data_IF_882410013947
#
_entry.id   IF_882410013947
#
_cell.length_a   1.000
_cell.length_b   1.000
_cell.length_c   1.000
_cell.angle_alpha   90.00
_cell.angle_beta   90.00
_cell.angle_gamma   90.00
#
_symmetry.space_group_name_H-M   'P 1'
#
loop_
_entity.id
_entity.type
_entity.pdbx_description
1 polymer ?
#
# COMPACT_ATOMS: atom_id res chain seq x y z
N UNK A 1 42.31 36.29 30.93
CA UNK A 1 41.04 35.89 30.01
C UNK A 1 40.74 34.83 30.32
N UNK A 2 39.06 34.75 30.38
CA UNK A 2 38.92 33.65 31.35
C UNK A 2 37.60 33.13 29.28
N UNK A 3 37.95 31.75 29.83
CA UNK A 3 37.02 30.79 29.11
C UNK A 3 36.87 30.67 27.65
N UNK A 4 36.32 29.97 26.81
CA UNK A 4 36.09 28.40 27.30
C UNK A 4 36.33 27.54 26.61
N UNK A 5 36.71 26.67 27.20
CA UNK A 5 36.82 25.21 26.74
C UNK A 5 35.61 24.32 26.38
N UNK A 6 35.33 24.46 25.01
CA UNK A 6 33.89 23.60 24.83
C UNK A 6 34.41 22.00 25.11
N UNK A 7 33.43 22.05 26.23
CA UNK A 7 33.42 20.37 26.94
C UNK A 7 32.52 19.39 25.81
N UNK A 8 33.25 19.08 25.00
CA UNK A 8 32.48 17.70 24.55
C UNK A 8 32.20 16.92 25.28
N UNK A 9 30.81 16.24 25.42
CA UNK A 9 30.03 15.62 26.41
C UNK A 9 30.83 13.96 26.01
N UNK A 10 31.62 13.33 27.05
CA UNK A 10 32.01 12.08 27.04
C UNK A 10 31.43 10.76 26.47
N UNK A 11 32.48 10.38 25.77
CA UNK A 11 31.38 8.96 24.78
C UNK A 11 32.50 8.51 25.01
N UNK A 12 32.28 7.75 26.74
CA UNK A 12 32.91 6.65 27.01
C UNK A 12 32.11 6.10 27.74
N UNK A 13 32.43 4.31 27.59
CA UNK A 13 31.94 3.45 28.14
C UNK A 13 30.41 2.62 27.83
N UNK A 14 30.44 2.08 26.44
CA UNK A 14 30.22 1.11 25.86
C UNK A 14 31.08 0.02 25.84
N UNK A 15 30.54 -0.73 27.58
CA UNK A 15 30.93 -1.76 27.75
C UNK A 15 30.65 -3.16 26.69
N UNK A 16 31.50 -4.13 26.59
CA UNK A 16 31.55 -5.36 25.57
C UNK A 16 31.09 -5.02 24.50
N UNK A 17 31.51 -4.90 23.31
CA UNK A 17 30.97 -4.22 22.01
C UNK A 17 30.98 -5.88 21.54
N UNK A 18 29.77 -6.37 21.49
CA UNK A 18 28.84 -7.26 20.40
C UNK A 18 28.90 -6.44 18.88
N UNK A 19 28.93 -7.22 17.79
CA UNK A 19 29.17 -7.14 17.00
C UNK A 19 27.95 -5.98 16.26
N UNK A 20 27.88 -4.82 16.38
CA UNK A 20 26.77 -3.81 15.93
C UNK A 20 26.14 -4.65 14.98
N UNK A 21 24.54 -4.90 14.71
CA UNK A 21 23.96 -5.72 13.66
C UNK A 21 24.68 -4.79 12.25
N UNK A 22 24.32 -5.20 11.41
CA UNK A 22 24.22 -4.83 9.45
C UNK A 22 23.06 -4.28 9.79
N UNK A 23 23.16 -3.10 9.69
CA UNK A 23 22.00 -1.63 9.52
C UNK A 23 21.77 -1.07 7.89
N UNK A 24 20.68 -1.57 7.72
CA UNK A 24 20.35 -1.10 6.29
C UNK A 24 19.72 0.33 5.66
N UNK A 25 19.93 1.15 5.45
CA UNK A 25 19.11 2.88 4.82
C UNK A 25 19.00 2.84 3.75
N UNK A 26 17.42 2.90 3.66
CA UNK A 26 16.81 3.37 2.27
C UNK A 26 16.21 4.60 2.32
N UNK A 27 16.57 5.86 1.25
CA UNK A 27 15.87 6.91 1.71
C UNK A 27 14.74 7.13 0.59
N UNK A 28 13.98 7.23 0.81
CA UNK A 28 12.01 7.74 0.13
C UNK A 28 12.33 8.97 -0.25
N UNK A 29 11.16 9.40 -0.90
CA UNK A 29 10.83 10.59 -1.53
C UNK A 29 10.85 11.88 0.22
N UNK A 30 10.13 11.85 1.17
CA UNK A 30 10.55 12.27 2.24
C UNK A 30 10.78 12.00 3.37
N UNK A 31 10.69 10.73 3.55
CA UNK A 31 11.82 9.95 4.50
C UNK A 31 12.55 8.70 4.19
N UNK A 32 13.56 8.90 5.61
CA UNK A 32 13.98 7.94 5.28
C UNK A 32 13.79 6.47 6.47
N UNK A 33 14.21 5.84 5.86
CA UNK A 33 14.06 4.21 6.50
C UNK A 33 15.10 3.63 7.03
N UNK A 34 15.49 2.98 8.21
CA UNK A 34 16.86 2.70 9.07
C UNK A 34 15.94 1.64 9.25
N UNK A 35 16.98 0.39 9.01
CA UNK A 35 15.88 -1.16 9.47
C UNK A 35 17.30 -1.87 9.85
N UNK A 36 17.12 -2.91 10.84
CA UNK A 36 18.18 -4.37 11.60
C UNK A 36 17.07 -5.08 11.76
N UNK A 37 17.68 -6.42 11.44
CA UNK A 37 16.81 -7.47 11.67
C UNK A 37 17.10 -7.42 13.52
N UNK A 38 16.12 -8.20 13.40
CA UNK A 38 15.76 -8.76 15.08
C UNK A 38 15.69 -10.25 14.89
N UNK A 39 16.03 -11.09 16.01
CA UNK A 39 15.76 -12.29 15.60
C UNK A 39 14.22 -12.52 16.90
N UNK A 40 13.56 -11.39 17.38
CA UNK A 40 12.87 -11.41 17.78
C UNK A 40 11.41 -11.47 16.89
N UNK A 41 10.74 -12.33 16.89
CA UNK A 41 9.18 -12.22 16.22
C UNK A 41 8.06 -11.11 16.92
N UNK A 42 7.49 -10.00 16.62
CA UNK A 42 6.77 -9.18 17.20
C UNK A 42 6.14 -8.18 16.68
N UNK A 43 5.90 -7.31 17.29
CA UNK A 43 4.69 -5.96 16.28
C UNK A 43 4.78 -4.92 17.76
N UNK A 44 6.06 -4.30 18.07
CA UNK A 44 6.43 -3.18 18.79
C UNK A 44 6.39 -2.07 17.81
N UNK A 45 5.42 -0.82 18.71
CA UNK A 45 5.80 0.28 18.25
C UNK A 45 6.32 1.36 19.15
N UNK A 46 6.78 1.99 19.06
CA UNK A 46 7.65 3.33 19.92
C UNK A 46 7.56 4.48 19.51
N UNK A 47 6.57 5.84 19.89
CA UNK A 47 6.83 6.79 19.38
C UNK A 47 6.53 7.85 20.80
N UNK A 48 6.70 9.65 19.67
CA UNK A 48 6.47 10.40 21.27
C UNK A 48 4.88 10.28 21.71
N UNK A 49 4.84 10.39 22.33
CA UNK A 49 2.68 10.84 22.89
C UNK A 49 3.05 12.25 22.85
N UNK A 50 2.14 12.54 21.83
CA UNK A 50 1.70 14.16 21.10
C UNK A 50 0.26 13.94 20.37
N UNK A 51 -0.67 14.76 20.43
CA UNK A 51 -1.83 15.36 19.38
C UNK A 51 -2.18 14.70 18.19
N UNK A 52 -0.29 14.93 17.80
CA UNK A 52 -0.18 15.42 16.08
C UNK A 52 0.81 13.89 15.69
N UNK A 53 0.75 13.09 16.32
CA UNK A 53 1.58 11.78 15.85
C UNK A 53 0.65 11.14 15.08
N UNK A 54 0.58 10.93 13.38
CA UNK A 54 -0.30 10.17 12.71
C UNK A 54 -0.87 8.45 13.32
N UNK A 55 0.16 8.00 14.07
CA UNK A 55 0.01 6.61 15.28
C UNK A 55 -1.14 7.04 16.33
N UNK A 56 -1.19 8.55 17.17
CA UNK A 56 -1.90 8.89 17.86
C UNK A 56 -3.38 8.93 17.93
N UNK A 57 -3.61 9.23 16.52
CA UNK A 57 -4.64 9.59 15.65
C UNK A 57 -5.20 8.90 15.46
N UNK A 58 -4.54 7.78 14.77
CA UNK A 58 -5.59 6.15 14.45
C UNK A 58 -5.64 5.67 16.29
N UNK A 59 -5.25 5.65 16.13
CA UNK A 59 -5.74 5.35 17.93
C UNK A 59 -7.10 6.07 18.54
N UNK A 60 -6.61 7.56 18.64
CA UNK A 60 -8.18 7.93 19.10
C UNK A 60 -9.03 7.90 18.00
N UNK A 61 -9.26 7.67 16.61
CA UNK A 61 -10.01 7.45 16.01
C UNK A 61 -10.58 6.02 16.36
N UNK A 62 -9.98 5.12 16.02
CA UNK A 62 -10.44 4.04 16.27
C UNK A 62 -10.30 3.26 17.81
N UNK A 63 -10.66 3.91 18.86
CA UNK A 63 -10.79 4.31 20.81
C UNK A 63 -10.00 2.87 20.73
N UNK A 64 -8.69 2.49 20.25
CA UNK A 64 -7.96 1.43 20.51
C UNK A 64 -7.43 1.49 22.02
N UNK A 65 -7.10 0.35 22.38
CA UNK A 65 -6.39 0.14 24.03
C UNK A 65 -5.01 1.06 23.94
N UNK A 66 -5.00 1.74 24.74
CA UNK A 66 -4.56 3.15 25.06
C UNK A 66 -3.17 2.96 25.16
N UNK A 67 -1.88 3.11 24.64
CA UNK A 67 -0.43 2.87 24.48
C UNK A 67 0.28 2.97 26.00
N UNK A 68 1.21 2.18 26.45
CA UNK A 68 1.82 1.90 27.40
C UNK A 68 2.65 3.18 27.75
N UNK A 69 3.19 3.99 28.85
CA UNK A 69 4.17 5.26 28.72
C UNK A 69 5.52 4.20 28.86
N UNK A 70 6.52 5.37 28.25
CA UNK A 70 8.23 4.31 27.98
C UNK A 70 8.70 5.30 28.89
N UNK A 71 8.83 6.43 28.73
CA UNK A 71 9.53 7.25 29.21
C UNK A 71 9.75 8.92 28.70
N UNK A 72 10.06 10.03 29.63
CA UNK A 72 10.06 11.24 28.84
C UNK A 72 9.24 11.64 27.47
N UNK A 73 8.08 11.76 27.97
CA UNK A 73 6.36 11.50 26.41
C UNK A 73 6.72 10.90 25.50
N UNK A 74 7.39 9.54 25.55
CA UNK A 74 6.97 8.41 24.75
C UNK A 74 6.15 7.35 25.42
N UNK A 75 5.71 6.82 24.27
CA UNK A 75 4.56 5.37 24.47
C UNK A 75 5.35 4.51 23.55
N UNK A 76 4.84 3.19 24.12
CA UNK A 76 4.31 1.88 23.31
C UNK A 76 3.19 1.71 22.85
N UNK A 77 3.19 0.99 21.90
CA UNK A 77 2.05 -0.44 21.76
C UNK A 77 2.65 -1.00 20.93
N UNK A 78 1.85 -2.10 21.43
CA UNK A 78 1.60 -3.76 21.26
C UNK A 78 2.60 -4.51 22.46
N UNK A 79 2.89 -3.62 23.50
CA UNK A 79 2.88 -4.63 24.88
C UNK A 79 2.24 -4.23 26.10
N UNK A 80 2.31 -5.22 26.81
CA UNK A 80 1.61 -5.25 28.12
C UNK A 80 2.43 -4.20 29.05
N UNK A 81 1.60 -3.87 30.39
CA UNK A 81 2.74 -2.71 31.22
C UNK A 81 3.39 -3.89 31.92
N UNK A 82 3.40 -4.85 32.23
CA UNK A 82 4.39 -5.84 32.95
C UNK A 82 5.96 -5.64 31.95
N UNK A 83 5.70 -6.31 30.41
CA UNK A 83 6.87 -6.20 29.93
C UNK A 83 7.38 -4.74 29.68
N UNK A 84 6.36 -3.65 29.35
CA UNK A 84 7.12 -2.59 29.09
C UNK A 84 7.90 -2.43 30.59
N UNK A 85 7.13 -2.42 31.66
CA UNK A 85 8.11 -2.38 33.26
C UNK A 85 9.97 -2.92 33.40
N UNK A 86 9.42 -3.98 32.38
CA UNK A 86 10.78 -5.09 32.02
C UNK A 86 11.46 -4.15 31.02
N UNK A 87 11.49 -3.49 29.86
CA UNK A 87 12.24 -2.60 29.16
C UNK A 87 12.26 -1.44 29.87
N UNK A 88 11.33 -0.99 30.86
CA UNK A 88 12.25 0.36 31.34
C UNK A 88 13.43 -0.21 31.99
N UNK A 89 13.87 -1.04 32.63
CA UNK A 89 14.47 -1.39 33.55
C UNK A 89 16.17 -1.69 32.90
N UNK A 90 16.34 -1.83 31.29
CA UNK A 90 17.31 -2.02 30.79
C UNK A 90 17.31 -0.48 30.24
N UNK A 91 18.42 0.07 30.81
CA UNK A 91 18.91 1.67 30.62
C UNK A 91 20.04 1.61 29.07
N UNK A 92 20.31 0.96 28.47
CA UNK A 92 20.95 1.01 27.21
C UNK A 92 19.42 1.15 26.46
N UNK A 93 18.39 0.31 26.01
CA UNK A 93 17.43 0.09 25.53
C UNK A 93 16.50 1.70 25.51
N UNK A 94 16.53 2.24 26.56
CA UNK A 94 15.90 3.23 27.00
C UNK A 94 16.72 4.47 26.52
N UNK A 95 17.63 4.69 26.62
CA UNK A 95 18.57 5.68 26.01
C UNK A 95 18.57 5.62 24.40
N UNK A 96 18.75 4.29 23.35
CA UNK A 96 18.73 4.26 22.05
C UNK A 96 17.33 4.50 21.68
N UNK A 97 16.26 3.76 22.26
CA UNK A 97 14.82 4.51 21.91
C UNK A 97 14.61 6.02 22.41
N UNK A 98 15.02 6.30 23.53
CA UNK A 98 14.57 7.85 23.83
C UNK A 98 15.56 9.08 22.24
N UNK A 99 17.07 8.01 22.19
CA UNK A 99 17.70 9.14 21.07
C UNK A 99 17.05 8.99 20.02
N UNK A 100 16.50 7.97 19.38
CA UNK A 100 15.87 7.64 18.07
C UNK A 100 14.76 8.65 18.37
N UNK A 101 13.54 8.39 19.19
CA UNK A 101 12.29 8.88 18.84
C UNK A 101 12.08 10.44 19.35
N UNK A 102 13.32 11.09 19.95
CA UNK A 102 13.32 12.52 20.34
C UNK A 102 13.71 13.35 18.90
N UNK A 103 14.19 12.34 17.99
CA UNK A 103 14.96 12.86 16.63
C UNK A 103 13.17 13.27 15.97
N UNK A 104 11.99 13.04 16.22
CA UNK A 104 10.55 13.10 15.80
C UNK A 104 10.67 12.00 14.85
N UNK A 105 11.14 10.57 15.09
CA UNK A 105 10.92 9.55 14.05
C UNK A 105 10.20 8.38 14.85
N UNK A 106 10.07 7.32 14.29
CA UNK A 106 8.97 6.55 14.81
C UNK A 106 10.25 5.13 14.76
N UNK A 107 9.92 4.20 15.62
CA UNK A 107 10.60 2.86 15.87
C UNK A 107 9.85 1.52 16.27
N UNK A 108 9.95 1.18 15.37
CA UNK A 108 8.84 0.12 14.91
C UNK A 108 8.99 -1.19 14.82
N UNK A 109 8.98 -2.42 15.56
CA UNK A 109 9.24 -3.92 15.30
C UNK A 109 8.08 -4.35 14.67
N UNK A 110 8.32 -4.99 13.73
CA UNK A 110 7.60 -6.05 12.63
C UNK A 110 7.96 -6.89 12.10
N UNK A 111 7.39 -8.30 12.62
CA UNK A 111 7.62 -9.39 12.59
C UNK A 111 9.16 -9.73 12.97
N UNK A 112 10.87 -10.04 12.41
CA UNK A 112 11.90 -10.06 12.52
C UNK A 112 12.89 -8.30 12.30
N UNK A 113 11.95 -7.90 11.81
CA UNK A 113 12.96 -6.49 11.08
C UNK A 113 12.37 -5.17 12.51
N UNK A 114 13.60 -4.36 12.97
CA UNK A 114 13.04 -3.21 13.40
C UNK A 114 13.11 -2.21 12.20
N UNK A 115 12.33 -1.59 12.60
CA UNK A 115 12.32 -0.16 11.61
C UNK A 115 12.46 0.98 12.28
N UNK A 116 13.10 1.87 11.82
CA UNK A 116 13.39 3.37 11.98
C UNK A 116 13.09 4.30 11.11
N UNK A 117 11.83 5.09 11.23
CA UNK A 117 11.46 6.22 10.02
C UNK A 117 11.28 7.67 10.54
N UNK A 118 11.92 8.00 9.85
CA UNK A 118 12.03 9.69 10.19
C UNK A 118 12.46 10.43 8.57
N UNK A 119 11.95 12.10 9.27
CA UNK A 119 12.42 13.07 8.10
C UNK A 119 13.48 12.78 7.51
N UNK A 120 13.55 13.53 6.05
CA UNK A 120 14.79 13.38 5.37
C UNK A 120 16.17 14.38 5.97
N UNK A 121 15.59 15.64 6.07
CA UNK A 121 16.63 16.76 7.31
C UNK A 121 16.87 16.09 8.64
N UNK A 122 16.23 15.70 9.11
CA UNK A 122 16.62 14.95 10.55
C UNK A 122 17.71 14.51 10.15
N UNK A 123 17.33 12.84 9.50
CA UNK A 123 17.76 11.61 9.10
C UNK A 123 19.35 11.76 8.26
N UNK A 124 19.65 13.22 7.79
CA UNK A 124 21.45 13.53 7.63
C UNK A 124 21.96 13.83 8.40
N UNK A 125 21.47 14.74 9.75
CA UNK A 125 22.22 14.71 10.57
C UNK A 125 22.59 14.05 11.72
N UNK A 126 21.54 12.65 11.68
CA UNK A 126 22.07 11.65 12.99
C UNK A 126 22.65 10.52 12.55
N UNK A 127 22.76 10.65 10.95
CA UNK A 127 23.39 9.24 10.23
C UNK A 127 24.00 7.82 11.66
N UNK A 128 25.38 8.79 11.91
CA UNK A 128 25.86 7.50 12.94
C UNK A 128 25.33 7.15 13.99
N UNK A 129 24.92 8.06 14.74
CA UNK A 129 23.81 8.20 15.74
C UNK A 129 22.62 7.14 15.45
N UNK A 130 21.81 7.64 14.59
CA UNK A 130 20.69 6.51 14.79
C UNK A 130 21.15 5.08 13.83
N UNK A 131 22.25 4.56 13.15
CA UNK A 131 22.32 3.37 12.83
C UNK A 131 22.91 2.75 14.20
N UNK A 132 23.99 3.18 14.93
CA UNK A 132 24.29 2.78 16.22
C UNK A 132 23.00 2.63 17.10
N UNK A 133 22.71 3.70 17.57
CA UNK A 133 21.02 3.25 18.37
C UNK A 133 20.24 2.25 17.42
N UNK A 134 19.69 2.21 16.27
CA UNK A 134 18.83 1.16 16.21
C UNK A 134 19.34 -0.54 15.87
N UNK A 135 21.07 -0.57 16.09
CA UNK A 135 21.74 -1.50 15.99
C UNK A 135 21.25 -2.19 17.87
N UNK A 136 21.54 -0.68 18.31
CA UNK A 136 21.39 -1.05 20.29
C UNK A 136 20.18 -1.91 20.43
N UNK A 137 19.24 -1.16 19.69
CA UNK A 137 17.80 -1.22 20.02
C UNK A 137 17.68 -3.00 19.78
N UNK A 138 17.83 -3.12 18.80
CA UNK A 138 17.70 -4.51 18.49
C UNK A 138 18.21 -5.78 19.07
N UNK A 139 19.24 -5.63 18.99
CA UNK A 139 19.82 -6.40 20.27
C UNK A 139 19.54 -5.98 21.41
N UNK A 140 18.68 -5.29 22.02
CA UNK A 140 18.81 -4.74 23.88
C UNK A 140 17.27 -5.62 23.74
N UNK A 141 16.78 -5.60 22.33
CA UNK A 141 15.33 -6.61 22.75
C UNK A 141 14.99 -7.98 22.63
N UNK A 142 16.08 -8.55 21.48
CA UNK A 142 16.76 -9.91 21.29
C UNK A 142 17.06 -10.51 23.15
N UNK A 143 17.72 -9.53 23.59
CA UNK A 143 18.28 -9.85 24.93
C UNK A 143 17.06 -10.17 26.17
N UNK A 144 16.25 -9.31 25.89
CA UNK A 144 14.84 -9.12 26.96
C UNK A 144 14.20 -9.96 26.80
N UNK A 145 13.53 -10.18 24.84
CA UNK A 145 12.38 -10.76 24.63
C UNK A 145 12.75 -12.92 24.54
N UNK A 146 13.43 -12.74 24.17
CA UNK A 146 14.19 -14.22 23.59
C UNK A 146 13.60 -14.27 22.34
N UNK A 147 12.81 -14.71 22.20
CA UNK A 147 12.24 -15.55 20.61
C UNK A 147 11.16 -14.58 20.11
N UNK A 148 10.45 -14.00 21.08
CA UNK A 148 8.88 -13.68 20.77
C UNK A 148 8.59 -12.39 21.76
N UNK A 149 8.10 -11.60 21.01
CA UNK A 149 7.76 -10.17 21.98
C UNK A 149 6.39 -10.04 22.49
N UNK A 150 5.53 -10.76 21.53
CA UNK A 150 4.12 -10.94 21.58
C UNK A 150 3.52 -12.08 20.96
N UNK A 151 3.38 -12.65 21.71
CA UNK A 151 3.31 -14.61 22.16
C UNK A 151 1.89 -14.64 21.16
N UNK A 152 0.73 -13.53 21.48
CA UNK A 152 -0.37 -13.87 21.25
C UNK A 152 -0.57 -13.90 19.63
N UNK A 153 -0.65 -12.89 19.05
CA UNK A 153 -0.78 -12.87 17.26
C UNK A 153 0.18 -12.41 16.45
N UNK A 154 0.73 -12.75 15.83
CA UNK A 154 1.56 -11.87 14.53
C UNK A 154 0.70 -10.96 14.15
N UNK A 155 1.20 -9.27 13.46
CA UNK A 155 0.61 -8.74 12.54
C UNK A 155 0.08 -9.06 11.46
N UNK A 156 0.79 -10.25 10.84
CA UNK A 156 0.10 -11.17 9.46
C UNK A 156 -1.26 -11.56 10.05
N UNK A 157 -1.27 -12.54 11.13
CA UNK A 157 -2.34 -12.80 11.58
C UNK A 157 -3.77 -11.79 11.76
N UNK A 158 -3.41 -10.62 12.15
CA UNK A 158 -3.94 -9.50 12.35
C UNK A 158 -4.50 -8.77 10.92
N UNK A 159 -3.40 -8.45 10.28
CA UNK A 159 -3.56 -7.97 8.50
C UNK A 159 -4.69 -9.01 7.55
N UNK A 160 -4.20 -10.15 7.36
CA UNK A 160 -4.72 -10.94 6.51
C UNK A 160 -6.34 -11.10 6.29
N UNK A 161 -6.84 -11.43 7.87
CA UNK A 161 -8.24 -11.50 7.47
C UNK A 161 -8.60 -10.32 7.00
N UNK A 162 -8.30 -9.18 7.02
CA UNK A 162 -8.70 -7.54 6.49
C UNK A 162 -8.34 -7.63 5.23
N UNK A 163 -7.53 -7.98 4.79
CA UNK A 163 -7.16 -8.08 3.25
C UNK A 163 -7.99 -8.98 2.48
N UNK A 164 -8.32 -10.18 3.47
CA UNK A 164 -9.40 -11.37 2.50
C UNK A 164 -10.83 -10.35 2.62
N UNK A 165 -11.49 -10.13 3.75
CA UNK A 165 -12.48 -9.87 3.22
C UNK A 165 -12.47 -8.04 2.29
N UNK A 166 -11.49 -7.76 2.57
CA UNK A 166 -11.56 -6.38 1.55
C UNK A 166 -11.52 -6.83 0.31
N UNK A 167 -10.93 -7.81 -0.08
CA UNK A 167 -10.96 -8.56 -1.49
C UNK A 167 -12.65 -9.12 -2.47
N UNK A 168 -12.53 -10.26 -0.81
CA UNK A 168 -14.14 -10.63 -1.01
C UNK A 168 -15.54 -9.46 -1.00
N UNK A 169 -15.37 -8.94 -0.01
CA UNK A 169 -16.44 -7.74 -0.49
C UNK A 169 -16.13 -7.04 -1.98
N UNK A 170 -15.41 -6.26 -1.87
CA UNK A 170 -15.15 -5.52 -3.03
C UNK A 170 -15.35 -6.63 -4.07
N UNK A 171 -14.66 -7.80 -4.48
CA UNK A 171 -15.08 -8.24 -5.27
C UNK A 171 -16.82 -8.88 -5.84
N UNK A 172 -17.80 -9.29 -4.99
CA UNK A 172 -18.77 -9.83 -4.60
C UNK A 172 -19.74 -8.45 -4.95
N UNK A 173 -19.75 -7.34 -4.44
CA UNK A 173 -20.19 -6.09 -4.33
C UNK A 173 -19.97 -5.50 -6.13
N UNK A 174 -18.92 -5.45 -6.40
CA UNK A 174 -18.25 -5.54 -8.02
C UNK A 174 -19.35 -6.05 -8.70
N UNK A 175 -19.30 -7.55 -8.50
CA UNK A 175 -19.89 -8.60 -9.57
C UNK A 175 -21.87 -8.51 -9.74
N UNK A 176 -22.22 -8.05 -8.14
CA UNK A 176 -23.27 -8.15 -8.19
C UNK A 176 -23.81 -6.72 -9.01
N UNK A 177 -23.47 -5.31 -9.08
CA UNK A 177 -23.43 -4.42 -9.52
C UNK A 177 -23.66 -4.54 -11.06
N UNK A 178 -22.78 -5.57 -11.58
CA UNK A 178 -22.78 -5.80 -13.15
C UNK A 178 -23.82 -6.53 -13.59
N UNK A 179 -24.33 -7.70 -12.74
CA UNK A 179 -25.30 -8.50 -12.96
C UNK A 179 -26.72 -7.53 -12.63
N UNK A 180 -26.60 -6.57 -12.13
CA UNK A 180 -27.94 -5.76 -11.49
C UNK A 180 -27.92 -5.11 -13.04
N UNK A 181 -26.98 -4.37 -13.57
CA UNK A 181 -26.95 -3.18 -14.70
C UNK A 181 -26.52 -3.91 -16.13
N UNK A 182 -27.46 -4.47 -16.56
CA UNK A 182 -26.77 -4.97 -18.33
C UNK A 182 -26.58 -3.95 -19.14
N UNK A 183 -26.23 -2.77 -18.78
CA UNK A 183 -25.09 -2.02 -19.81
C UNK A 183 -24.57 -0.63 -18.76
N UNK A 184 -24.17 -1.10 -17.75
CA UNK A 184 -23.07 -0.17 -17.35
C UNK A 184 -22.02 -0.14 -17.98
N UNK A 185 -21.59 1.01 -19.19
CA UNK A 185 -20.28 0.91 -19.60
C UNK A 185 -18.75 0.90 -18.63
N UNK A 186 -18.11 0.17 -19.40
CA UNK A 186 -16.55 0.24 -18.06
C UNK A 186 -16.36 1.96 -17.43
N UNK A 187 -16.27 2.94 -17.87
CA UNK A 187 -16.37 4.02 -16.99
C UNK A 187 -17.37 4.00 -15.92
N UNK A 188 -18.70 4.15 -16.32
CA UNK A 188 -19.34 3.83 -14.81
C UNK A 188 -19.17 3.10 -14.21
N UNK A 189 -18.79 1.76 -14.80
CA UNK A 189 -18.74 0.42 -13.91
C UNK A 189 -17.49 1.12 -12.79
N UNK A 190 -16.36 1.67 -13.31
CA UNK A 190 -15.17 2.08 -12.97
C UNK A 190 -15.52 3.08 -11.37
N UNK A 191 -16.27 3.67 -11.79
CA UNK A 191 -17.07 5.24 -10.85
C UNK A 191 -17.87 4.22 -9.64
N UNK A 192 -18.78 3.67 -10.42
CA UNK A 192 -20.03 2.66 -9.16
C UNK A 192 -18.57 2.16 -8.30
N UNK A 193 -18.06 1.05 -8.62
CA UNK A 193 -16.84 0.27 -8.50
C UNK A 193 -16.24 0.91 -7.23
N UNK A 194 -15.46 2.07 -7.65
CA UNK A 194 -14.31 3.11 -6.83
C UNK A 194 -15.30 3.83 -5.64
N UNK A 195 -16.42 4.10 -5.90
CA UNK A 195 -17.35 5.02 -5.00
C UNK A 195 -18.08 3.54 -4.05
N UNK A 196 -18.21 2.12 -4.58
CA UNK A 196 -18.78 1.48 -3.44
C UNK A 196 -17.59 0.77 -2.61
N UNK A 197 -16.29 0.99 -3.48
CA UNK A 197 -15.19 0.76 -2.80
C UNK A 197 -14.61 1.22 -1.63
N UNK A 198 -15.07 2.76 -1.39
CA UNK A 198 -14.80 3.71 -0.96
C UNK A 198 -16.02 3.31 0.79
N UNK A 199 -17.20 2.86 -0.09
CA UNK A 199 -18.05 2.89 1.33
C UNK A 199 -17.81 1.80 1.88
N UNK A 200 -17.83 0.47 1.52
CA UNK A 200 -16.69 -0.95 1.84
C UNK A 200 -15.54 -0.59 3.12
N UNK A 201 -14.84 0.13 1.97
CA UNK A 201 -13.74 1.01 3.00
C UNK A 201 -13.90 1.61 4.40
N UNK A 202 -15.11 2.80 4.50
CA UNK A 202 -15.60 3.10 5.26
C UNK A 202 -16.27 2.72 6.55
N UNK A 203 -17.04 1.28 6.01
CA UNK A 203 -17.80 0.01 7.02
C UNK A 203 -16.62 -0.82 7.55
N UNK A 204 -15.75 -0.79 6.86
CA UNK A 204 -14.90 -1.77 7.35
C UNK A 204 -13.73 -0.74 8.27
N UNK A 205 -13.52 0.55 7.87
CA UNK A 205 -12.73 1.30 9.15
C UNK A 205 -13.88 1.92 9.97
N UNK A 206 -14.75 1.80 10.24
CA UNK A 206 -15.87 2.29 11.24
C UNK A 206 -16.25 1.65 12.05
N UNK A 207 -16.67 0.23 11.63
CA UNK A 207 -16.79 -1.00 12.03
C UNK A 207 -16.38 -2.11 12.63
N UNK A 208 -15.70 -3.11 11.72
CA UNK A 208 -15.05 -4.31 11.84
C UNK A 208 -13.42 -3.57 12.37
N UNK A 209 -12.88 -2.77 11.71
CA UNK A 209 -11.56 -3.01 12.13
C UNK A 209 -11.68 -1.99 13.89
N UNK A 210 -12.45 -0.77 14.01
CA UNK A 210 -12.26 -0.73 15.42
C UNK A 210 -12.75 -1.69 16.60
N UNK A 211 -13.76 -2.85 15.95
CA UNK A 211 -14.21 -3.80 16.93
C UNK A 211 -13.32 -4.97 17.12
N UNK A 212 -12.90 -5.41 16.33
CA UNK A 212 -11.44 -6.33 16.35
C UNK A 212 -10.25 -5.88 16.75
N UNK A 213 -9.77 -4.82 16.21
CA UNK A 213 -7.90 -4.18 17.16
C UNK A 213 -8.32 -3.78 18.03
N UNK A 214 -9.81 -3.21 18.83
CA UNK A 214 -9.84 -2.85 20.75
C UNK A 214 -10.09 -3.98 21.27
N UNK A 215 -9.98 -5.56 20.69
CA UNK A 215 -9.88 -6.42 21.01
C UNK A 215 -8.50 -6.95 21.25
N UNK A 216 -7.49 -6.55 21.17
CA UNK A 216 -6.02 -6.84 20.78
C UNK A 216 -5.16 -5.40 21.40
N UNK A 217 -4.21 -6.08 21.99
CA UNK A 217 -3.02 -4.85 22.62
C UNK A 217 -2.10 -4.35 21.66
N UNK A 218 -2.11 -5.36 20.45
CA UNK A 218 -1.44 -5.25 19.46
C UNK A 218 -2.47 -4.33 18.62
N UNK A 219 -3.42 -3.51 18.65
CA UNK A 219 -4.29 -2.84 17.74
C UNK A 219 -3.81 -1.86 17.16
N UNK A 220 -2.97 -1.47 18.27
CA UNK A 220 -2.84 0.21 17.90
C UNK A 220 -1.22 0.24 17.26
N UNK A 221 -0.04 -0.86 17.03
CA UNK A 221 0.97 -1.13 16.70
C UNK A 221 0.36 -1.72 14.80
N UNK A 222 -0.72 -2.41 15.08
CA UNK A 222 -1.22 -3.13 13.36
C UNK A 222 -2.01 -2.16 12.41
N UNK A 223 -2.54 -0.72 13.52
CA UNK A 223 -3.48 0.08 12.84
C UNK A 223 -3.11 0.46 11.68
N UNK A 224 -1.46 1.30 11.70
CA UNK A 224 -1.11 1.66 10.08
C UNK A 224 -1.20 0.52 9.02
N UNK A 225 -0.38 -0.70 9.58
CA UNK A 225 -0.35 -1.25 8.56
C UNK A 225 -2.12 -2.27 8.31
N UNK A 226 -2.90 -1.93 8.95
CA UNK A 226 -4.20 -3.05 8.58
C UNK A 226 -4.99 -1.45 7.75
N UNK A 227 -4.74 -1.04 8.28
CA UNK A 227 -5.65 0.53 7.11
C UNK A 227 -5.12 1.01 5.96
N UNK A 228 -3.87 0.41 5.69
CA UNK A 228 -2.95 0.58 4.48
C UNK A 228 -3.50 -0.93 3.64
N UNK A 229 -3.39 -1.36 4.34
CA UNK A 229 -4.11 -3.28 3.83
C UNK A 229 -5.41 -3.11 3.29
N UNK A 230 -6.13 -2.42 4.13
CA UNK A 230 -7.70 -2.24 3.41
C UNK A 230 -7.83 -1.51 2.40
N UNK A 231 -7.31 -0.19 2.60
CA UNK A 231 -7.59 0.99 1.36
C UNK A 231 -6.95 0.33 0.09
N UNK A 232 -5.64 -0.60 0.24
CA UNK A 232 -5.14 -1.07 -0.78
C UNK A 232 -5.82 -1.92 -1.85
N UNK A 233 -6.41 -3.18 -0.52
CA UNK A 233 -7.06 -4.06 -0.94
C UNK A 233 -8.40 -3.58 -1.49
N UNK A 234 -9.27 -2.93 -1.12
CA UNK A 234 -9.95 -1.92 -1.87
C UNK A 234 -10.33 -1.56 -2.83
N UNK A 235 -9.19 -0.55 -3.02
CA UNK A 235 -9.18 0.23 -3.96
C UNK A 235 -8.53 -0.34 -5.55
N UNK A 236 -7.26 -1.11 -5.29
CA UNK A 236 -6.45 -1.75 -6.18
C UNK A 236 -6.75 -2.91 -6.97
N UNK A 237 -7.69 -3.91 -5.89
CA UNK A 237 -7.85 -5.15 -6.56
C UNK A 237 -9.18 -5.49 -7.07
N UNK A 238 -10.68 -4.56 -6.57
CA UNK A 238 -11.56 -4.95 -6.64
C UNK A 238 -12.68 -4.65 -8.04
N UNK A 239 -11.73 -3.25 -8.73
CA UNK A 239 -11.51 -2.58 -10.04
C UNK A 239 -10.94 -3.50 -11.08
N UNK A 240 -9.77 -4.00 -10.90
CA UNK A 240 -8.91 -4.98 -11.45
C UNK A 240 -9.00 -6.50 -11.57
N UNK A 241 -9.51 -6.43 -10.67
CA UNK A 241 -10.01 -8.49 -10.60
C UNK A 241 -11.55 -8.47 -11.38
N UNK A 242 -12.57 -7.34 -11.08
CA UNK A 242 -13.80 -7.09 -11.98
C UNK A 242 -14.09 -7.31 -13.58
N UNK A 243 -12.55 -6.09 -13.63
CA UNK A 243 -12.11 -6.33 -15.26
C UNK A 243 -11.83 -7.46 -15.51
N UNK A 244 -10.39 -8.07 -14.94
CA UNK A 244 -9.97 -9.38 -15.15
C UNK A 244 -10.90 -10.86 -15.54
N UNK A 245 -12.00 -10.76 -14.69
CA UNK A 245 -13.05 -11.65 -14.76
C UNK A 245 -14.09 -11.30 -15.69
N UNK A 246 -14.60 -10.01 -15.90
CA UNK A 246 -15.11 -9.64 -16.77
C UNK A 246 -14.63 -10.39 -18.19
N UNK A 247 -13.30 -9.87 -18.66
CA UNK A 247 -12.30 -10.37 -19.62
C UNK A 247 -12.36 -11.96 -19.91
N UNK A 248 -11.62 -12.82 -18.83
CA UNK A 248 -11.68 -13.64 -18.85
C UNK A 248 -12.67 -14.59 -19.18
N UNK A 249 -13.84 -14.36 -18.22
CA UNK A 249 -15.10 -15.14 -18.20
C UNK A 249 -15.84 -14.84 -19.57
N UNK A 250 -15.91 -13.48 -20.36
CA UNK A 250 -16.22 -13.10 -21.41
C UNK A 250 -15.66 -13.85 -22.86
N UNK A 251 -14.35 -13.37 -22.81
CA UNK A 251 -13.33 -14.65 -24.02
C UNK A 251 -14.02 -16.09 -23.77
N UNK A 252 -14.51 -16.76 -22.38
CA UNK A 252 -14.76 -18.14 -22.89
C UNK A 252 -16.03 -18.78 -22.80
N UNK A 253 -16.69 -17.63 -22.21
CA UNK A 253 -18.88 -17.52 -22.89
C UNK A 253 -19.23 -17.25 -23.62
N UNK A 254 -18.87 -16.03 -24.17
CA UNK A 254 -19.46 -15.58 -25.17
C UNK A 254 -18.88 -15.15 -26.12
N UNK A 255 -19.93 -15.29 -27.79
CA UNK A 255 -18.97 -15.28 -28.69
C UNK A 255 -18.92 -14.07 -29.01
N UNK A 256 -17.67 -13.76 -29.83
CA UNK A 256 -16.94 -12.49 -30.19
C UNK A 256 -17.61 -11.95 -31.45
N UNK A 257 -18.15 -10.56 -31.49
CA UNK A 257 -18.59 -10.20 -32.24
C UNK A 257 -17.70 -9.23 -33.11
N UNK A 258 -17.41 -9.04 -34.64
CA UNK A 258 -16.93 -8.93 -35.78
C UNK A 258 -17.59 -7.56 -36.35
N UNK A 259 -17.03 -6.75 -36.30
CA UNK A 259 -17.79 -5.31 -36.19
C UNK A 259 -16.41 -4.16 -37.16
N UNK A 260 -16.57 -4.46 -38.57
CA UNK A 260 -16.02 -3.57 -39.55
C UNK A 260 -15.91 -2.16 -39.37
N UNK A 261 -14.71 -1.09 -39.05
CA UNK A 261 -15.30 0.37 -39.08
C UNK A 261 -13.89 0.90 -39.59
N UNK A 262 -14.14 2.22 -40.01
CA UNK A 262 -12.86 3.05 -40.02
C UNK A 262 -12.25 4.24 -39.31
N UNK A 263 -11.27 4.46 -39.44
CA UNK A 263 -10.08 5.10 -38.74
C UNK A 263 -9.21 5.50 -38.57
N UNK A 264 -8.16 5.86 -37.83
CA UNK A 264 -6.96 6.62 -38.00
C UNK A 264 -6.30 5.97 -36.83
N UNK A 265 -5.09 5.24 -36.87
CA UNK A 265 -3.98 4.86 -35.43
C UNK A 265 -3.41 6.39 -35.30
N UNK A 266 -3.43 6.47 -33.57
CA UNK A 266 -3.24 7.60 -33.48
C UNK A 266 -1.80 7.41 -32.20
N UNK A 267 -0.93 7.92 -32.55
CA UNK A 267 0.09 7.49 -30.73
C UNK A 267 0.55 8.64 -29.84
N UNK A 268 0.56 8.50 -28.97
CA UNK A 268 0.64 9.64 -28.10
C UNK A 268 2.12 9.29 -27.71
N UNK A 269 2.90 10.53 -28.84
CA UNK A 269 4.12 10.65 -28.29
C UNK A 269 4.93 11.35 -26.52
N UNK A 270 5.62 10.41 -25.81
CA UNK A 270 6.33 10.63 -24.60
C UNK A 270 6.58 9.07 -23.83
N UNK A 271 7.18 9.60 -22.60
CA UNK A 271 7.23 8.76 -21.91
C UNK A 271 6.79 7.29 -21.41
N UNK A 272 5.13 7.38 -21.57
CA UNK A 272 3.93 6.77 -21.66
C UNK A 272 3.61 6.93 -23.07
N UNK A 273 4.21 6.18 -23.70
CA UNK A 273 3.49 5.97 -25.14
C UNK A 273 2.20 4.76 -25.38
N UNK A 274 0.95 5.52 -25.56
CA UNK A 274 -0.39 4.83 -25.92
C UNK A 274 -0.46 5.31 -26.91
N UNK A 275 -1.07 4.48 -27.70
CA UNK A 275 -1.75 3.86 -28.93
C UNK A 275 -3.57 3.50 -29.06
N UNK A 276 -4.29 4.38 -30.21
CA UNK A 276 -5.47 4.31 -29.80
C UNK A 276 -5.76 4.83 -31.30
N UNK A 277 -6.98 3.88 -31.77
CA UNK A 277 -7.91 3.69 -33.20
C UNK A 277 -8.46 5.03 -32.79
N UNK A 278 -8.95 6.11 -33.62
CA UNK A 278 -8.97 7.45 -33.80
C UNK A 278 -10.48 6.94 -34.94
N UNK A 279 -11.68 6.65 -34.70
CA UNK A 279 -12.74 6.49 -35.67
C UNK A 279 -13.01 7.87 -36.41
N UNK A 280 -12.89 7.44 -38.10
CA UNK A 280 -13.67 8.77 -38.61
C UNK A 280 -14.88 9.36 -38.54
N UNK A 281 -16.01 8.29 -37.39
CA UNK A 281 -17.11 8.49 -37.31
C UNK A 281 -17.56 7.86 -35.73
N UNK A 282 -17.55 8.71 -34.73
CA UNK A 282 -18.00 7.84 -33.13
C UNK A 282 -19.36 6.62 -33.47
N UNK A 283 -18.96 5.30 -32.97
CA UNK A 283 -19.47 4.46 -33.09
C UNK A 283 -20.59 4.13 -31.99
N UNK A 284 -21.40 3.87 -32.20
CA UNK A 284 -22.77 3.28 -31.43
C UNK A 284 -22.94 2.09 -31.05
N UNK A 285 -22.12 1.02 -32.12
CA UNK A 285 -22.63 0.00 -32.32
C UNK A 285 -21.63 -1.19 -31.66
N UNK A 286 -20.55 -0.45 -31.05
CA UNK A 286 -19.63 -0.63 -30.36
C UNK A 286 -19.48 -1.13 -28.72
N UNK A 287 -20.45 0.18 -28.35
CA UNK A 287 -21.03 -0.06 -26.81
C UNK A 287 -22.21 0.09 -26.87
N UNK A 288 -23.64 -0.45 -26.89
CA UNK A 288 -24.66 0.02 -26.58
C UNK A 288 -24.99 0.74 -25.50
N UNK A 289 -25.70 1.74 -26.09
CA UNK A 289 -25.90 3.56 -25.48
C UNK A 289 -24.58 4.33 -25.35
N UNK A 290 -23.27 4.06 -25.96
CA UNK A 290 -22.37 4.71 -26.16
C UNK A 290 -21.97 5.14 -27.41
N UNK A 291 -21.45 6.80 -27.76
CA UNK A 291 -21.07 7.05 -29.01
C UNK A 291 -19.64 7.03 -28.62
N UNK A 292 -18.66 5.74 -29.15
CA UNK A 292 -17.12 5.76 -29.08
C UNK A 292 -16.23 6.39 -30.21
N UNK A 293 -15.31 7.22 -29.84
CA UNK A 293 -14.36 7.70 -30.96
C UNK A 293 -13.19 7.48 -31.27
N UNK A 294 -12.58 6.90 -29.85
CA UNK A 294 -11.31 5.93 -29.50
C UNK A 294 -11.29 5.20 -29.19
N UNK A 295 -10.67 4.04 -29.58
CA UNK A 295 -10.50 2.85 -29.02
C UNK A 295 -9.11 2.44 -28.68
N UNK A 296 -9.25 2.25 -27.38
CA UNK A 296 -7.31 1.39 -27.21
C UNK A 296 -6.97 0.50 -27.62
N UNK A 297 -5.26 0.82 -28.10
CA UNK A 297 -4.59 -0.34 -28.56
C UNK A 297 -3.40 -0.58 -28.20
N UNK A 298 -2.77 -1.92 -28.21
CA UNK A 298 -1.56 -2.34 -27.74
C UNK A 298 -0.57 -1.49 -28.96
N UNK A 299 0.69 -1.19 -28.14
CA UNK A 299 1.24 -0.35 -29.03
C UNK A 299 1.88 -1.48 -30.25
N UNK A 300 1.99 -2.60 -29.68
CA UNK A 300 3.17 -3.62 -30.49
C UNK A 300 2.35 -4.06 -31.42
N UNK A 301 0.86 -3.69 -31.20
CA UNK A 301 0.00 -3.99 -32.55
C UNK A 301 0.29 -3.25 -33.75
N UNK A 302 0.94 -2.24 -33.76
CA UNK A 302 1.08 -1.10 -34.56
C UNK A 302 2.01 -1.11 -35.06
N UNK A 303 2.37 -1.24 -36.27
CA UNK A 303 3.62 -0.84 -37.48
C UNK A 303 4.01 0.34 -37.12
N UNK A 304 5.08 0.54 -37.05
CA UNK A 304 5.75 2.13 -36.60
C UNK A 304 6.08 2.91 -38.08
N UNK A 305 5.90 2.59 -39.12
CA UNK A 305 5.37 2.62 -40.45
C UNK A 305 5.00 4.47 -40.43
N UNK A 306 5.16 5.39 -40.79
CA UNK A 306 4.69 6.61 -40.69
C UNK A 306 4.23 7.06 -41.99
N UNK A 307 2.54 6.55 -41.57
CA UNK A 307 1.75 7.54 -41.91
C UNK A 307 0.30 7.03 -41.14
N UNK A 308 -0.51 8.05 -40.70
CA UNK A 308 -1.60 7.48 -39.97
C UNK A 308 -2.71 7.66 -41.24
N UNK A 309 -2.91 6.50 -41.51
CA UNK A 309 -3.86 6.43 -42.42
C UNK A 309 -4.95 5.64 -42.19
N UNK A 310 -6.16 6.74 -42.77
CA UNK A 310 -6.82 5.92 -42.51
C UNK A 310 -7.59 4.72 -43.28
N UNK A 311 -7.97 3.74 -42.80
CA UNK A 311 -8.29 1.79 -43.40
C UNK A 311 -9.30 1.60 -42.51
N UNK A 312 -10.03 0.80 -43.19
CA UNK A 312 -10.81 -0.10 -42.58
C UNK A 312 -10.55 -1.04 -42.04
N UNK A 313 -10.82 -1.55 -40.48
CA UNK A 313 -10.23 -2.26 -39.19
C UNK A 313 -11.55 -3.13 -39.82
N UNK A 314 -11.18 -4.64 -38.90
CA UNK A 314 -11.85 -5.25 -38.35
C UNK A 314 -11.30 -5.73 -37.27
N UNK A 315 -12.96 -5.42 -35.94
CA UNK A 315 -13.05 -5.40 -35.06
C UNK A 315 -13.04 -6.25 -34.43
N UNK A 316 -12.52 -7.42 -33.50
CA UNK A 316 -13.51 -8.18 -32.49
C UNK A 316 -13.38 -7.89 -31.13
N UNK A 317 -14.99 -7.91 -31.02
CA UNK A 317 -15.64 -7.39 -29.81
C UNK A 317 -15.97 -8.56 -28.97
N UNK A 318 -15.63 -8.32 -27.52
CA UNK A 318 -16.09 -9.57 -27.00
C UNK A 318 -17.47 -8.67 -25.62
N UNK A 319 -18.55 -9.00 -25.77
CA UNK A 319 -19.75 -8.36 -24.91
C UNK A 319 -18.99 -8.21 -23.53
N UNK A 320 -18.53 -9.04 -23.18
CA UNK A 320 -18.04 -9.25 -21.66
C UNK A 320 -18.82 -9.72 -20.89
N UNK A 321 -18.83 -10.76 -20.05
CA UNK A 321 -19.85 -11.55 -19.08
C UNK A 321 -20.16 -10.56 -18.00
N UNK A 322 -19.59 -9.57 -17.87
CA UNK A 322 -20.46 -8.73 -16.58
C UNK A 322 -21.12 -7.19 -17.34
N UNK A 323 -21.27 -7.44 -19.00
CA UNK A 323 -22.06 -6.19 -20.39
C UNK A 323 -20.88 -5.20 -19.99
N UNK A 324 -19.75 -5.29 -20.00
CA UNK A 324 -18.32 -4.33 -20.07
C UNK A 324 -17.91 -5.06 -21.42
N UNK A 325 -18.35 -4.68 -22.72
CA UNK A 325 -17.19 -4.87 -23.75
C UNK A 325 -16.27 -4.14 -24.00
N UNK A 326 -15.56 -5.33 -24.36
CA UNK A 326 -13.96 -5.06 -24.28
C UNK A 326 -13.23 -5.27 -26.33
N UNK A 327 -12.39 -4.86 -26.37
CA UNK A 327 -11.80 -5.03 -27.97
C UNK A 327 -10.97 -6.19 -27.33
N UNK A 328 -11.17 -6.97 -28.41
CA UNK A 328 -9.83 -8.51 -28.22
C UNK A 328 -9.11 -8.58 -29.31
N UNK A 329 -9.28 -8.02 -30.29
CA UNK A 329 -8.30 -7.79 -31.56
C UNK A 329 -9.13 -6.92 -32.20
N UNK A 330 -8.10 -6.26 -33.13
CA UNK A 330 -8.11 -5.16 -34.24
C UNK A 330 -6.88 -5.75 -35.27
N UNK A 331 -7.80 -5.61 -36.57
CA UNK A 331 -6.96 -6.12 -37.91
C UNK A 331 -7.26 -4.75 -39.12
N UNK A 332 -6.19 -4.55 -39.28
CA UNK A 332 -6.66 -3.93 -40.83
C UNK A 332 -7.29 -4.81 -41.60
N UNK A 333 -8.22 -4.56 -42.61
CA UNK A 333 -8.94 -5.49 -42.90
C UNK A 333 -8.33 -5.51 -44.67
N UNK A 334 -7.92 -6.85 -44.82
CA UNK A 334 -7.61 -6.89 -46.25
C UNK A 334 -8.31 -6.23 -47.23
N UNK A 335 -7.97 -5.59 -48.22
CA UNK A 335 -8.76 -4.80 -49.13
C UNK A 335 -8.95 -5.92 -50.71
N UNK A 336 -10.09 -6.27 -50.07
CA UNK A 336 -10.81 -7.11 -51.55
C UNK A 336 -10.71 -6.56 -52.74
N UNK A 337 -8.73 -6.09 -53.34
CA UNK A 337 -9.00 -6.00 -54.53
C UNK A 337 -9.11 -7.17 -55.39
N UNK A 338 -9.72 -7.95 -55.68
CA UNK A 338 -9.38 -8.54 -57.24
C UNK A 338 -9.12 -7.76 -58.37
#
# INVERSE_FOLDING_TARGET
MRLGQKVLPDVANFGVVEPLRAVRTVRGRQTTITSAACAVDGAICFMRAGASGQGSRFVRIFNLVPPEPFGDGLVVFGLSSAVVERLRRDGELVQAVNGLVKSGGRLTLQKNKLTFTIGNTAARKLKDVRDAYVGTAALRLEILFGTHANDAIGVRALSLPYTIYSVVGASAFSFGLAFLTSTLTPLKIAGCSLLLSLLFILVLMGMIVPGNLRRNALGGAAAFSVVLAVTLGSLALGTGLAMFSNTWLGERFLPVQRVRLSGVVAITRGKHTNCWLDLDQPSSTLVPGMSIRELPLRCRDVHYHADALAQNYDIEINPGLLGAPFVQSIRAAEDESN
#
